data_IF_563286571030
#
_entry.id   IF_563286571030
#
_cell.length_a   1.000
_cell.length_b   1.000
_cell.length_c   1.000
_cell.angle_alpha   90.00
_cell.angle_beta   90.00
_cell.angle_gamma   90.00
#
_symmetry.space_group_name_H-M   'P 1'
#
loop_
_entity.id
_entity.type
_entity.pdbx_description
1 polymer ?
#
# COMPACT_ATOMS: atom_id res chain seq x y z
N UNK A 1 24.28 -6.28 -23.32
CA UNK A 1 23.55 -7.16 -23.72
C UNK A 1 21.77 -5.96 -23.06
N UNK A 2 21.49 -5.66 -23.74
CA UNK A 2 20.13 -4.82 -23.72
C UNK A 2 19.07 -5.17 -23.08
N UNK A 3 19.18 -5.13 -20.90
CA UNK A 3 17.66 -5.89 -20.79
C UNK A 3 16.55 -5.37 -21.11
N UNK A 4 16.18 -5.89 -22.18
CA UNK A 4 14.89 -5.37 -23.06
C UNK A 4 13.64 -4.99 -21.90
N UNK A 5 12.81 -4.37 -22.09
CA UNK A 5 11.95 -3.59 -21.85
C UNK A 5 10.88 -4.52 -21.40
N UNK A 6 10.81 -5.91 -20.34
CA UNK A 6 10.28 -6.56 -20.26
C UNK A 6 8.66 -6.10 -19.06
N UNK A 7 7.84 -5.85 -19.56
CA UNK A 7 6.67 -5.20 -18.51
C UNK A 7 5.48 -6.85 -18.72
N UNK A 8 5.21 -6.73 -17.01
CA UNK A 8 4.16 -7.46 -17.48
C UNK A 8 2.96 -6.28 -16.92
N UNK A 9 1.51 -6.87 -17.62
CA UNK A 9 0.72 -6.18 -17.11
C UNK A 9 -0.31 -7.31 -16.32
N UNK A 10 -0.99 -7.25 -15.52
CA UNK A 10 -1.71 -7.91 -14.75
C UNK A 10 -2.96 -7.08 -14.16
N UNK A 11 -4.09 -7.77 -14.21
CA UNK A 11 -5.73 -7.31 -14.11
C UNK A 11 -6.41 -8.67 -13.31
N UNK A 12 -7.24 -8.24 -12.45
CA UNK A 12 -7.84 -8.86 -11.72
C UNK A 12 -9.76 -9.12 -12.22
N UNK A 13 -9.83 -7.73 -13.24
CA UNK A 13 -11.00 -7.61 -13.63
C UNK A 13 -11.18 -8.54 -15.21
N UNK A 14 -12.40 -8.58 -15.55
CA UNK A 14 -12.81 -9.65 -17.28
C UNK A 14 -12.51 -8.35 -17.93
N UNK A 15 -11.77 -9.48 -19.04
CA UNK A 15 -11.33 -9.05 -19.96
C UNK A 15 -12.01 -7.65 -20.77
N UNK A 16 -13.23 -7.30 -20.97
CA UNK A 16 -14.14 -6.28 -21.39
C UNK A 16 -14.98 -5.56 -20.15
N UNK A 17 -14.45 -5.66 -19.13
CA UNK A 17 -14.58 -4.87 -17.88
C UNK A 17 -14.25 -3.24 -18.24
N UNK A 18 -15.05 -1.72 -18.29
CA UNK A 18 -14.82 -0.47 -18.44
C UNK A 18 -14.40 -0.13 -17.39
N UNK A 19 -13.10 0.93 -17.37
CA UNK A 19 -13.20 1.90 -16.47
C UNK A 19 -13.62 2.33 -15.44
N UNK A 20 -13.53 2.31 -13.97
CA UNK A 20 -14.58 2.34 -13.29
C UNK A 20 -13.54 2.92 -11.87
N UNK A 21 -13.92 4.09 -11.27
CA UNK A 21 -13.31 4.35 -9.91
C UNK A 21 -13.26 3.54 -9.25
N UNK A 22 -14.47 2.54 -8.76
CA UNK A 22 -14.55 1.29 -7.61
C UNK A 22 -14.01 0.48 -8.44
N UNK A 23 -13.28 0.19 -9.28
CA UNK A 23 -12.03 -0.85 -9.85
C UNK A 23 -10.83 -0.25 -9.60
N UNK A 24 -10.34 0.96 -9.98
CA UNK A 24 -8.81 1.74 -9.40
C UNK A 24 -8.73 1.66 -8.18
N UNK A 25 -9.83 1.55 -7.18
CA UNK A 25 -9.62 2.02 -5.99
C UNK A 25 -9.33 0.02 -5.66
N UNK A 26 -10.32 -0.97 -6.14
CA UNK A 26 -10.07 -2.16 -5.69
C UNK A 26 -8.75 -2.68 -6.21
N UNK A 27 -8.17 -2.80 -6.99
CA UNK A 27 -6.76 -2.98 -7.81
C UNK A 27 -5.57 -2.27 -6.72
N UNK A 28 -5.65 -1.80 -6.07
CA UNK A 28 -4.82 -1.20 -5.41
C UNK A 28 -4.56 -2.49 -4.01
N UNK A 29 -5.32 -3.23 -3.67
CA UNK A 29 -5.43 -4.79 -2.84
C UNK A 29 -4.35 -5.40 -3.72
N UNK A 30 -4.16 -6.17 -5.16
CA UNK A 30 -3.61 -6.47 -6.05
C UNK A 30 -2.41 -6.15 -6.15
N UNK A 31 -1.91 -4.55 -6.57
CA UNK A 31 -0.61 -4.26 -6.15
C UNK A 31 0.20 -4.36 -4.94
N UNK A 32 -0.46 -4.03 -3.88
CA UNK A 32 -0.22 -4.34 -2.17
C UNK A 32 0.06 -5.52 -1.81
N UNK A 33 -0.53 -6.34 -2.76
CA UNK A 33 -0.66 -8.02 -2.32
C UNK A 33 0.81 -8.64 -3.16
N UNK A 34 1.12 -8.02 -4.52
CA UNK A 34 2.38 -8.25 -5.48
C UNK A 34 3.99 -7.63 -4.52
N UNK A 35 3.37 -6.49 -3.31
CA UNK A 35 4.39 -5.12 -2.96
C UNK A 35 5.02 -6.07 -1.47
N UNK A 36 6.28 -5.76 -1.62
CA UNK A 36 7.19 -6.05 -0.07
C UNK A 36 6.73 -4.98 0.59
N UNK A 37 6.40 -3.55 0.20
CA UNK A 37 5.77 -2.62 1.11
C UNK A 37 5.63 -1.56 0.12
N UNK A 38 4.59 -0.69 0.64
CA UNK A 38 4.25 0.53 -0.12
C UNK A 38 4.88 2.14 0.56
N UNK A 39 4.94 2.86 -0.59
CA UNK A 39 5.50 4.38 -0.15
C UNK A 39 4.31 4.98 -0.59
N UNK A 40 4.03 5.97 0.07
CA UNK A 40 3.63 6.84 -0.05
C UNK A 40 4.21 8.44 -0.17
N UNK A 41 4.29 9.03 -1.50
CA UNK A 41 4.55 10.55 -1.70
C UNK A 41 3.85 11.44 -1.10
N UNK A 42 2.26 11.19 -1.43
CA UNK A 42 1.32 12.40 -1.38
C UNK A 42 0.23 11.82 -1.44
N UNK A 43 -0.73 11.86 -0.06
CA UNK A 43 -2.27 11.26 -0.03
C UNK A 43 -2.83 12.35 0.67
N UNK A 44 -4.34 12.77 -0.56
CA UNK A 44 -4.99 13.88 -0.32
C UNK A 44 -5.79 13.46 1.57
N UNK A 45 -6.44 14.35 1.95
CA UNK A 45 -7.02 14.21 3.52
C UNK A 45 -7.96 13.44 3.67
N UNK A 46 -7.68 12.26 3.76
CA UNK A 46 -8.63 11.10 3.96
C UNK A 46 -9.47 11.00 2.77
N UNK A 47 -8.94 10.87 1.60
CA UNK A 47 -9.61 11.03 0.96
C UNK A 47 -8.36 10.65 -1.06
N UNK A 48 -9.01 10.59 -1.75
CA UNK A 48 -8.21 9.70 -2.92
C UNK A 48 -8.00 8.44 -3.06
N UNK A 49 -7.40 8.18 -3.93
CA UNK A 49 -6.61 6.68 -4.28
C UNK A 49 -5.66 6.30 -3.44
N UNK A 50 -4.85 7.25 -3.42
CA UNK A 50 -3.14 6.97 -2.33
C UNK A 50 -3.82 7.09 -0.91
N UNK A 51 -4.73 7.50 -0.58
CA UNK A 51 -5.02 7.65 1.11
C UNK A 51 -5.76 6.12 0.99
N UNK A 52 -6.73 5.41 0.54
CA UNK A 52 -7.14 4.28 0.22
C UNK A 52 -6.57 3.30 -0.10
N UNK A 53 -5.21 3.48 -0.31
CA UNK A 53 -4.01 2.34 -0.67
C UNK A 53 -3.28 1.95 0.41
N UNK A 54 -2.82 3.04 0.66
CA UNK A 54 -2.34 3.25 2.37
C UNK A 54 -3.14 2.45 3.40
N UNK A 55 -4.75 2.79 3.34
CA UNK A 55 -5.11 2.87 4.16
C UNK A 55 -5.26 0.96 4.33
N UNK A 56 -5.45 0.34 3.10
CA UNK A 56 -5.19 -0.78 2.60
C UNK A 56 -3.80 -1.69 2.81
N UNK A 57 -3.03 -0.54 2.56
CA UNK A 57 -1.69 -1.03 2.84
C UNK A 57 -1.14 -1.99 4.83
N UNK A 58 -1.90 -0.92 5.57
CA UNK A 58 -1.97 -0.79 7.17
C UNK A 58 -3.03 -2.34 6.92
N UNK A 59 -3.93 -2.09 6.89
CA UNK A 59 -5.06 -3.49 6.95
C UNK A 59 -4.38 -4.86 6.73
N UNK A 60 -3.52 -4.79 5.59
CA UNK A 60 -2.86 -6.39 5.19
C UNK A 60 -1.71 -6.25 5.72
N UNK A 61 -1.02 -5.34 6.71
CA UNK A 61 0.61 -5.47 7.12
C UNK A 61 1.05 -5.50 6.34
N UNK A 62 1.05 -4.45 5.10
CA UNK A 62 2.00 -4.37 4.22
C UNK A 62 2.53 -3.34 4.87
N UNK A 63 4.15 -3.55 4.79
CA UNK A 63 4.93 -1.93 5.14
C UNK A 63 4.69 -0.95 4.86
N UNK A 64 4.06 0.11 5.23
CA UNK A 64 3.71 1.26 4.99
C UNK A 64 4.99 2.05 5.32
N UNK A 65 5.82 2.98 4.21
CA UNK A 65 6.62 4.03 4.76
C UNK A 65 5.59 5.18 3.90
N UNK A 66 5.80 6.81 4.23
CA UNK A 66 5.09 7.52 4.08
C UNK A 66 6.37 9.13 4.09
N UNK A 67 6.16 9.52 2.92
CA UNK A 67 7.27 10.72 3.15
C UNK A 67 6.76 11.86 4.13
N UNK A 68 7.20 12.24 5.33
CA UNK A 68 7.15 12.99 6.20
C UNK A 68 8.15 14.57 5.90
N UNK A 69 6.92 14.93 5.31
CA UNK A 69 7.57 16.63 4.67
C UNK A 69 7.69 17.69 6.03
N UNK A 70 8.37 18.11 5.97
CA UNK A 70 8.90 19.29 7.23
C UNK A 70 7.83 20.49 6.32
N UNK A 71 7.36 20.81 5.54
CA UNK A 71 6.82 21.77 5.30
C UNK A 71 5.61 21.14 4.23
N UNK A 72 4.37 20.97 5.10
CA UNK A 72 3.14 20.00 4.27
C UNK A 72 2.92 20.63 3.46
N UNK A 73 2.73 20.21 2.10
CA UNK A 73 1.60 20.74 0.88
C UNK A 73 0.45 20.43 1.27
N UNK A 74 -0.49 20.61 1.01
CA UNK A 74 -2.02 20.75 0.89
C UNK A 74 -2.34 18.85 0.51
N UNK A 75 -2.11 18.65 -0.56
CA UNK A 75 -1.77 17.86 -1.55
C UNK A 75 -1.54 16.28 -0.58
N UNK A 76 -0.96 16.36 0.28
CA UNK A 76 -0.30 15.84 1.31
C UNK A 76 -0.96 15.75 2.53
N UNK A 77 -2.22 16.48 2.99
CA UNK A 77 -2.00 16.14 4.49
C UNK A 77 -2.89 14.76 5.05
N UNK A 78 -3.02 14.36 3.94
CA UNK A 78 -2.99 12.93 4.31
C UNK A 78 -1.90 12.03 5.20
N UNK A 79 -0.66 12.36 4.40
CA UNK A 79 0.47 11.41 4.93
C UNK A 79 0.51 11.89 6.68
N UNK A 80 0.52 12.73 7.51
CA UNK A 80 0.40 12.63 8.56
C UNK A 80 -0.46 11.96 9.61
N UNK A 81 -1.74 11.65 8.57
CA UNK A 81 -2.74 10.73 9.48
C UNK A 81 -1.93 9.34 9.04
N UNK A 82 -1.64 8.87 8.04
CA UNK A 82 -1.39 7.74 7.96
C UNK A 82 0.37 7.15 8.32
N UNK A 83 0.79 8.69 8.70
CA UNK A 83 2.03 7.91 9.88
C UNK A 83 1.44 7.94 11.48
N UNK A 84 0.51 8.19 11.54
CA UNK A 84 -0.04 8.19 12.80
C UNK A 84 -1.11 7.19 13.10
N UNK A 85 -1.61 6.64 12.16
CA UNK A 85 -1.77 5.19 11.88
C UNK A 85 -1.12 3.67 12.29
N UNK A 86 0.42 3.92 12.18
CA UNK A 86 1.41 3.15 11.78
C UNK A 86 2.07 3.48 10.39
N UNK A 87 1.93 4.16 9.71
CA UNK A 87 2.88 4.33 8.51
C UNK A 87 4.03 4.82 9.23
N UNK A 88 5.33 4.37 8.46
CA UNK A 88 6.63 4.25 9.34
C UNK A 88 7.43 5.89 8.30
N UNK A 89 7.78 6.49 8.97
CA UNK A 89 7.93 8.71 8.28
C UNK A 89 9.23 8.02 7.48
N UNK A 90 8.75 8.29 6.46
CA UNK A 90 10.64 9.12 5.45
C UNK A 90 10.64 10.52 5.83
N UNK A 91 11.91 10.61 6.27
CA UNK A 91 12.72 12.15 5.62
C UNK A 91 12.85 11.85 3.99
N UNK A 92 12.21 13.35 3.49
CA UNK A 92 12.83 13.60 2.64
C UNK A 92 14.16 13.89 2.21
N UNK A 93 15.47 12.98 1.36
CA UNK A 93 16.53 13.09 1.16
C UNK A 93 16.84 13.02 -0.51
N UNK A 94 18.05 13.39 -1.18
CA UNK A 94 18.17 13.64 -2.74
C UNK A 94 18.37 12.56 -3.06
N UNK A 95 18.59 11.47 -2.06
CA UNK A 95 18.72 10.16 -2.39
C UNK A 95 17.97 9.42 -1.53
N UNK A 96 16.56 8.52 -2.23
CA UNK A 96 15.83 7.46 -0.80
C UNK A 96 15.84 6.24 -1.06
N UNK A 97 16.70 5.42 0.12
CA UNK A 97 16.41 3.69 -0.10
C UNK A 97 15.31 3.88 0.39
N UNK A 98 14.60 2.90 0.53
CA UNK A 98 14.17 2.36 1.69
C UNK A 98 15.04 1.59 2.42
N UNK A 99 14.29 1.29 4.25
CA UNK A 99 15.39 0.72 5.23
C UNK A 99 15.59 -0.55 4.85
N UNK A 100 16.69 -0.73 5.09
CA UNK A 100 17.42 -2.26 4.22
C UNK A 100 16.71 -3.68 4.85
N UNK A 101 15.70 -3.80 5.78
CA UNK A 101 14.91 -4.50 6.05
C UNK A 101 13.55 -5.09 6.01
N UNK A 102 13.64 -5.20 4.25
CA UNK A 102 12.13 -5.35 4.00
C UNK A 102 11.24 -7.09 4.59
N UNK A 103 12.90 -7.12 5.83
CA UNK A 103 12.11 -8.93 6.29
C UNK A 103 11.17 -8.80 7.38
N UNK A 104 10.03 -9.50 6.98
CA UNK A 104 8.46 -9.55 7.43
C UNK A 104 8.33 -9.71 8.93
N UNK A 105 9.67 -9.58 10.12
CA UNK A 105 9.41 -9.94 10.89
C UNK A 105 9.08 -8.64 12.54
N UNK A 106 8.30 -8.06 11.69
CA UNK A 106 7.83 -6.40 12.64
C UNK A 106 6.40 -6.44 12.31
N UNK A 107 5.59 -7.72 11.83
CA UNK A 107 4.81 -7.10 12.93
C UNK A 107 4.37 -8.35 14.00
N UNK A 108 4.14 -8.63 15.44
CA UNK A 108 4.11 -8.44 16.64
C UNK A 108 2.92 -9.90 16.26
N UNK A 109 3.43 -10.81 16.15
CA UNK A 109 2.44 -12.13 16.32
C UNK A 109 1.98 -11.93 17.48
N UNK A 110 0.63 -11.23 17.84
CA UNK A 110 -0.28 -11.05 19.52
C UNK A 110 -0.53 -12.80 18.68
N UNK A 111 -0.18 -13.73 19.25
CA UNK A 111 -1.29 -15.29 19.68
C UNK A 111 -2.53 -15.18 19.32
N UNK A 112 -2.71 -15.50 17.82
CA UNK A 112 -3.67 -15.81 16.92
C UNK A 112 -3.73 -17.40 17.05
N UNK A 113 -4.61 -17.69 18.15
CA UNK A 113 -4.93 -19.13 18.52
C UNK A 113 -5.34 -20.00 17.15
N UNK A 114 -4.58 -21.24 16.91
CA UNK A 114 -4.96 -22.27 15.91
C UNK A 114 -6.20 -22.64 15.40
N UNK A 115 -7.05 -22.18 15.79
CA UNK A 115 -8.69 -22.76 16.15
C UNK A 115 -9.38 -21.79 15.20
N UNK A 116 -9.00 -20.85 14.36
CA UNK A 116 -10.09 -20.19 13.79
C UNK A 116 -9.72 -20.98 12.18
N UNK A 117 -11.29 -21.94 11.67
CA UNK A 117 -11.19 -22.28 10.75
C UNK A 117 -11.31 -21.56 9.28
N UNK A 118 -11.26 -21.23 7.95
CA UNK A 118 -11.21 -20.06 7.57
C UNK A 118 -12.77 -20.40 6.84
N UNK A 119 -13.30 -18.91 7.17
CA UNK A 119 -14.27 -18.81 6.97
C UNK A 119 -14.50 -18.58 5.29
N UNK A 120 -15.05 -19.62 4.89
CA UNK A 120 -15.20 -19.47 3.32
C UNK A 120 -16.11 -18.28 2.48
N UNK A 121 -14.86 -17.76 2.23
CA UNK A 121 -15.20 -16.41 1.19
C UNK A 121 -16.27 -17.08 0.24
N UNK A 122 -17.48 -17.18 0.30
CA UNK A 122 -18.45 -17.35 -0.51
C UNK A 122 -18.86 -16.18 -1.38
N UNK A 123 -18.42 -16.03 -2.59
CA UNK A 123 -18.30 -15.30 -3.66
C UNK A 123 -20.16 -15.60 -4.36
N UNK A 124 -20.77 -14.65 -4.14
CA UNK A 124 -21.90 -14.28 -4.82
C UNK A 124 -22.05 -12.65 -5.48
#
# INVERSE_FOLDING_TARGET
AEAANRIVVVTQFAPNEPWATRNAIARNATVLGLSRAFCVIEAGDEQGGTWAAGITALRMGVPLYVLDYETLPESALGNKKLIERGGQPLKFQKEMTLPGKLDSSQGSAGDRNDNDQPEQLTLF
#
